data_IF_987897205456
#
_entry.id   IF_987897205456
#
_cell.length_a   1.000
_cell.length_b   1.000
_cell.length_c   1.000
_cell.angle_alpha   90.00
_cell.angle_beta   90.00
_cell.angle_gamma   90.00
#
_symmetry.space_group_name_H-M   'P 1'
#
loop_
_entity.id
_entity.type
_entity.pdbx_description
1 polymer ?
#
# COMPACT_ATOMS: atom_id res chain seq x y z
N UNK A 1 5.31 19.69 -8.76
CA UNK A 1 5.63 18.34 -8.49
C UNK A 1 6.55 18.04 -7.41
N UNK A 2 6.07 17.76 -6.45
CA UNK A 2 7.72 17.56 -5.30
C UNK A 2 7.56 16.28 -5.15
N UNK A 3 7.81 15.25 -5.80
CA UNK A 3 7.38 13.59 -5.63
C UNK A 3 8.54 13.13 -4.63
N UNK A 4 7.74 12.46 -4.11
CA UNK A 4 8.29 12.18 -2.45
C UNK A 4 9.56 10.96 -2.58
N UNK A 5 10.52 10.97 -2.16
CA UNK A 5 11.21 10.06 -1.49
C UNK A 5 10.74 8.61 -1.46
N UNK A 6 9.42 8.58 -1.07
CA UNK A 6 8.88 7.18 -0.95
C UNK A 6 8.29 6.97 -2.24
N UNK A 7 7.56 7.44 -3.06
CA UNK A 7 7.33 7.69 -4.77
C UNK A 7 9.00 7.17 -5.85
N UNK A 8 9.97 7.81 -5.35
CA UNK A 8 11.06 7.07 -5.85
C UNK A 8 12.08 5.92 -5.29
N UNK A 9 11.63 5.41 -4.05
CA UNK A 9 12.00 4.65 -3.21
C UNK A 9 10.72 3.09 -4.39
N UNK A 10 9.76 3.39 -3.93
CA UNK A 10 8.77 2.47 -4.78
C UNK A 10 8.65 1.94 -6.27
N UNK A 11 9.57 3.08 -6.81
CA UNK A 11 9.90 2.88 -8.48
C UNK A 11 11.06 2.61 -8.91
N UNK A 12 12.19 2.65 -7.76
CA UNK A 12 13.34 1.63 -7.88
C UNK A 12 13.14 0.67 -7.40
N UNK A 13 12.29 0.09 -6.75
CA UNK A 13 11.90 -1.09 -6.73
C UNK A 13 11.19 -1.93 -6.95
N UNK A 14 10.14 -1.60 -8.05
CA UNK A 14 9.50 -1.87 -9.01
C UNK A 14 10.28 -2.20 -10.40
N UNK A 15 10.83 -1.30 -10.37
CA UNK A 15 12.13 -1.16 -11.40
C UNK A 15 13.04 -2.17 -11.47
N UNK A 16 13.96 -2.14 -10.52
CA UNK A 16 14.93 -3.31 -9.97
C UNK A 16 14.08 -4.89 -10.45
N UNK A 17 13.15 -4.82 -9.46
CA UNK A 17 12.37 -6.33 -9.69
C UNK A 17 11.85 -6.22 -10.81
N UNK A 18 11.79 -5.52 -11.95
CA UNK A 18 10.85 -5.46 -13.68
C UNK A 18 12.24 -5.87 -14.28
N UNK A 19 12.73 -5.06 -14.21
CA UNK A 19 14.21 -4.67 -15.42
C UNK A 19 15.05 -6.08 -14.72
N UNK A 20 14.93 -6.72 -13.96
CA UNK A 20 15.67 -8.36 -13.33
C UNK A 20 15.29 -9.03 -13.54
N UNK A 21 14.18 -9.24 -13.62
CA UNK A 21 12.94 -10.53 -13.47
C UNK A 21 11.99 -10.35 -14.69
N UNK A 22 11.63 -9.35 -15.29
CA UNK A 22 10.29 -9.93 -16.48
C UNK A 22 10.58 -8.59 -17.81
N UNK A 23 11.88 -7.85 -17.69
CA UNK A 23 11.85 -7.05 -18.61
C UNK A 23 12.82 -8.24 -19.98
N UNK A 24 12.58 -7.79 -21.26
CA UNK A 24 13.25 -8.08 -21.88
C UNK A 24 14.04 -7.59 -22.52
N UNK A 25 15.57 -7.56 -22.39
CA UNK A 25 16.80 -6.79 -22.93
C UNK A 25 17.29 -7.58 -24.40
N UNK A 26 17.46 -6.50 -24.94
CA UNK A 26 18.62 -7.72 -26.16
C UNK A 26 19.84 -8.45 -25.78
N UNK A 27 20.00 -9.30 -25.29
CA UNK A 27 21.20 -10.22 -24.69
C UNK A 27 20.73 -11.64 -25.46
N UNK A 28 21.30 -12.56 -26.31
CA UNK A 28 21.29 -13.54 -27.23
C UNK A 28 21.63 -14.85 -26.27
N UNK A 29 21.22 -14.71 -25.07
CA UNK A 29 21.59 -15.72 -24.22
C UNK A 29 20.33 -16.49 -22.81
N UNK A 30 19.75 -17.35 -23.70
CA UNK A 30 18.56 -17.98 -23.13
C UNK A 30 18.81 -18.27 -21.55
N UNK A 31 18.83 -17.49 -20.84
CA UNK A 31 18.42 -17.70 -19.38
C UNK A 31 17.01 -17.78 -19.10
N UNK A 32 16.32 -18.89 -18.52
CA UNK A 32 14.60 -19.20 -18.30
C UNK A 32 14.38 -17.92 -17.69
N UNK A 33 13.34 -16.96 -18.15
CA UNK A 33 12.81 -15.91 -17.88
C UNK A 33 11.82 -16.17 -16.94
N UNK A 34 11.45 -15.37 -16.28
CA UNK A 34 10.39 -15.50 -15.29
C UNK A 34 8.87 -15.22 -15.91
N UNK A 35 8.35 -16.07 -16.55
CA UNK A 35 7.58 -15.85 -17.10
C UNK A 35 6.40 -16.56 -16.25
N UNK A 36 5.22 -16.21 -16.46
CA UNK A 36 3.85 -17.20 -15.58
C UNK A 36 3.77 -18.23 -16.16
N UNK A 37 4.52 -19.90 -16.50
CA UNK A 37 4.23 -20.15 -17.88
C UNK A 37 3.19 -21.20 -18.05
N UNK A 38 2.67 -21.27 -16.61
CA UNK A 38 1.37 -21.80 -16.25
C UNK A 38 0.28 -20.67 -16.60
N UNK A 39 -0.09 -19.72 -15.95
CA UNK A 39 -0.70 -18.87 -16.28
C UNK A 39 -0.42 -18.49 -18.08
N UNK A 40 0.45 -18.13 -18.80
CA UNK A 40 0.57 -17.85 -20.02
C UNK A 40 0.27 -18.85 -20.89
N UNK A 41 0.15 -20.19 -20.61
CA UNK A 41 -0.61 -21.38 -21.19
C UNK A 41 -2.06 -21.07 -20.97
N UNK A 42 -2.35 -20.78 -19.88
CA UNK A 42 -3.58 -21.08 -19.57
C UNK A 42 -4.68 -19.90 -20.16
N UNK A 43 -4.26 -18.45 -20.06
CA UNK A 43 -4.63 -17.46 -19.63
C UNK A 43 -3.84 -16.52 -21.08
N UNK A 44 -3.50 -16.85 -22.10
CA UNK A 44 -3.16 -16.37 -22.96
C UNK A 44 -3.53 -15.14 -22.94
N UNK A 45 -4.36 -14.58 -23.45
CA UNK A 45 -4.59 -12.94 -23.19
C UNK A 45 -4.21 -12.18 -21.95
N UNK A 46 -4.68 -13.02 -21.10
CA UNK A 46 -4.38 -12.08 -19.63
C UNK A 46 -2.88 -11.80 -19.24
N UNK A 47 -2.44 -12.69 -19.99
CA UNK A 47 -0.98 -12.75 -19.85
C UNK A 47 -0.19 -11.47 -20.77
N UNK A 48 -0.89 -11.54 -22.21
CA UNK A 48 -0.39 -10.12 -22.60
C UNK A 48 -0.91 -9.11 -22.31
N UNK A 49 -1.95 -9.14 -21.46
CA UNK A 49 -2.21 -7.55 -21.21
C UNK A 49 -1.31 -7.48 -19.38
N UNK A 50 -1.20 -8.04 -18.65
CA UNK A 50 -0.31 -8.34 -17.81
C UNK A 50 1.13 -7.59 -18.69
N UNK A 51 1.79 -8.40 -19.51
CA UNK A 51 3.33 -7.83 -19.87
C UNK A 51 3.03 -6.55 -20.62
N UNK A 52 1.45 -6.09 -21.33
CA UNK A 52 1.73 -4.88 -21.35
C UNK A 52 1.74 -3.72 -20.39
N UNK A 53 0.78 -4.01 -19.76
CA UNK A 53 0.57 -3.24 -18.05
C UNK A 53 2.07 -2.54 -17.47
N UNK A 54 2.57 -3.94 -17.49
CA UNK A 54 3.69 -3.60 -16.70
C UNK A 54 5.09 -3.32 -17.91
N UNK A 55 5.13 -3.04 -19.14
CA UNK A 55 5.74 -2.38 -20.08
C UNK A 55 5.39 -0.98 -19.90
N UNK A 56 3.92 -0.40 -19.65
CA UNK A 56 3.22 0.81 -19.94
C UNK A 56 4.26 1.28 -18.53
N UNK A 57 3.92 1.07 -17.53
CA UNK A 57 4.55 1.04 -16.25
C UNK A 57 5.84 1.70 -16.38
N UNK A 58 6.46 0.75 -17.05
CA UNK A 58 8.41 1.26 -17.31
C UNK A 58 8.58 2.45 -18.03
N UNK A 59 7.90 2.07 -19.21
CA UNK A 59 7.61 3.47 -20.32
C UNK A 59 7.57 4.82 -20.12
N UNK A 60 6.41 4.39 -18.94
CA UNK A 60 6.15 6.09 -18.02
C UNK A 60 7.01 6.71 -16.99
N UNK A 61 7.96 5.35 -16.42
CA UNK A 61 8.99 5.55 -15.60
C UNK A 61 10.08 6.31 -16.05
N UNK A 62 9.88 7.65 -15.95
CA UNK A 62 11.13 8.68 -16.03
C UNK A 62 12.57 8.85 -15.02
N UNK A 63 13.94 7.79 -15.19
CA UNK A 63 14.95 8.45 -14.45
C UNK A 63 14.80 9.84 -14.35
N UNK A 64 15.19 10.81 -13.28
CA UNK A 64 15.52 11.93 -13.10
C UNK A 64 16.92 12.22 -12.66
N UNK A 65 17.71 12.43 -13.96
CA UNK A 65 18.86 12.17 -13.61
C UNK A 65 20.07 13.18 -13.10
N UNK A 66 19.31 14.47 -12.10
CA UNK A 66 19.86 14.87 -11.19
C UNK A 66 19.72 13.88 -9.68
N UNK A 67 18.57 13.32 -9.65
CA UNK A 67 18.32 12.56 -8.33
C UNK A 67 18.62 11.34 -8.12
N UNK A 68 18.93 10.95 -9.03
CA UNK A 68 18.72 9.12 -9.70
C UNK A 68 17.37 8.67 -8.96
N UNK A 69 16.18 9.37 -9.15
CA UNK A 69 14.77 8.80 -8.29
C UNK A 69 14.08 8.48 -9.89
N UNK A 70 13.27 7.61 -9.95
CA UNK A 70 12.55 7.01 -11.16
C UNK A 70 11.17 7.66 -10.44
N UNK A 71 10.50 8.17 -11.47
CA UNK A 71 9.24 9.47 -11.52
C UNK A 71 8.49 8.67 -12.60
N UNK A 72 6.51 7.67 -12.04
CA UNK A 72 5.48 7.70 -13.13
C UNK A 72 4.93 8.77 -13.57
N UNK A 73 5.02 8.96 -15.31
CA UNK A 73 3.84 9.91 -15.43
C UNK A 73 2.60 9.49 -15.09
N UNK A 74 2.06 9.23 -13.48
CA UNK A 74 0.67 8.43 -13.57
C UNK A 74 -0.31 8.86 -14.44
N UNK A 75 -1.02 10.54 -14.58
CA UNK A 75 -1.64 10.95 -15.76
C UNK A 75 -1.52 10.16 -16.99
N UNK A 76 -0.46 9.46 -17.90
CA UNK A 76 -0.19 8.96 -19.26
C UNK A 76 -0.43 7.35 -18.55
N UNK A 77 -0.08 7.21 -17.80
CA UNK A 77 0.09 5.99 -16.96
C UNK A 77 -1.70 4.95 -16.75
N UNK A 78 -2.75 6.37 -16.09
CA UNK A 78 -3.90 5.98 -15.97
C UNK A 78 -4.48 5.87 -16.96
N UNK A 79 -4.53 6.52 -18.29
CA UNK A 79 -5.08 6.73 -19.40
C UNK A 79 -4.71 5.52 -20.07
N UNK A 80 -3.59 5.02 -20.52
CA UNK A 80 -3.01 3.97 -20.95
C UNK A 80 -3.79 2.33 -20.66
N UNK A 81 -3.19 2.34 -19.07
CA UNK A 81 -3.85 1.22 -18.05
C UNK A 81 -5.56 1.29 -18.30
N UNK A 82 -5.98 1.73 -17.86
CA UNK A 82 -7.80 2.28 -18.58
C UNK A 82 -8.02 1.98 -19.61
N UNK A 83 -7.37 1.98 -21.07
CA UNK A 83 -7.63 1.89 -22.64
C UNK A 83 -7.83 0.64 -22.54
N UNK A 84 -6.40 -0.06 -22.03
CA UNK A 84 -6.20 -1.45 -21.80
C UNK A 84 -6.74 -2.35 -21.59
N UNK A 85 -7.68 -1.80 -20.30
CA UNK A 85 -8.34 -2.69 -18.90
C UNK A 85 -10.01 -2.95 -19.79
N UNK A 86 -10.30 -1.80 -20.96
CA UNK A 86 -11.87 -1.26 -21.28
C UNK A 86 -11.58 -2.51 -22.85
N UNK A 87 -10.30 -2.41 -23.62
CA UNK A 87 -10.05 -3.31 -24.75
C UNK A 87 -10.56 -5.06 -23.95
N UNK A 88 -10.02 -5.20 -23.14
CA UNK A 88 -9.89 -6.40 -22.38
C UNK A 88 -11.23 -7.08 -21.81
N UNK A 89 -11.73 -6.14 -21.19
CA UNK A 89 -13.55 -6.19 -21.09
C UNK A 89 -14.38 -6.09 -22.21
N UNK A 90 -14.23 -5.70 -23.00
CA UNK A 90 -14.86 -5.61 -24.17
C UNK A 90 -14.32 -6.65 -25.01
N UNK A 91 -13.36 -7.56 -25.09
CA UNK A 91 -13.16 -8.79 -25.90
C UNK A 91 -13.54 -9.55 -25.02
N UNK A 92 -13.78 -9.77 -23.87
CA UNK A 92 -14.05 -10.99 -23.16
C UNK A 92 -15.64 -10.40 -23.32
N UNK A 93 -16.53 -9.77 -23.69
CA UNK A 93 -17.46 -9.45 -23.44
C UNK A 93 -18.64 -9.07 -22.00
N UNK A 94 -17.20 -8.31 -21.44
CA UNK A 94 -17.96 -8.19 -20.28
C UNK A 94 -18.83 -7.21 -20.02
N UNK A 95 -20.50 -7.53 -19.55
CA UNK A 95 -21.31 -6.10 -19.30
C UNK A 95 -20.64 -5.76 -17.86
N UNK A 96 -20.34 -4.33 -17.82
CA UNK A 96 -19.73 -3.77 -16.48
C UNK A 96 -21.52 -2.98 -16.25
N UNK A 97 -21.55 -3.46 -14.65
CA UNK A 97 -22.75 -2.67 -14.21
C UNK A 97 -22.81 -1.25 -14.42
N UNK A 98 -23.91 -0.78 -14.27
CA UNK A 98 -24.04 0.70 -14.41
C UNK A 98 -24.01 1.46 -12.68
N UNK A 99 -24.44 0.87 -12.02
CA UNK A 99 -24.26 1.27 -10.42
C UNK A 99 -22.25 1.24 -10.06
N UNK A 100 -22.17 2.23 -9.68
CA UNK A 100 -20.99 2.84 -9.43
C UNK A 100 -20.28 2.08 -8.60
N UNK A 101 -20.75 1.34 -7.49
CA UNK A 101 -20.53 0.42 -6.28
C UNK A 101 -20.48 -0.71 -7.20
N UNK A 102 -21.16 -1.20 -7.70
CA UNK A 102 -21.12 -3.09 -8.27
C UNK A 102 -20.18 -2.64 -9.76
N UNK A 103 -20.63 -1.50 -10.78
CA UNK A 103 -19.19 -1.64 -11.27
C UNK A 103 -17.63 -2.02 -11.14
N UNK A 104 -17.63 -1.06 -9.86
CA UNK A 104 -15.84 -1.07 -9.16
C UNK A 104 -15.77 -2.90 -8.43
N UNK A 105 -17.02 -3.47 -8.42
CA UNK A 105 -16.54 -4.51 -7.36
C UNK A 105 -16.47 -5.20 -8.48
N UNK A 106 -16.93 -5.35 -9.99
CA UNK A 106 -17.00 -6.06 -11.11
C UNK A 106 -15.44 -6.05 -11.58
N UNK A 107 -15.05 -4.60 -12.01
CA UNK A 107 -13.47 -4.17 -12.01
C UNK A 107 -12.42 -4.89 -11.57
N UNK A 108 -13.05 -4.59 -9.60
CA UNK A 108 -11.44 -5.10 -8.69
C UNK A 108 -11.40 -6.96 -8.93
N UNK A 109 -12.58 -7.64 -8.95
CA UNK A 109 -12.55 -8.85 -9.14
C UNK A 109 -12.33 -9.51 -10.13
N UNK A 110 -12.13 -8.77 -11.68
CA UNK A 110 -11.79 -8.93 -13.09
C UNK A 110 -9.82 -8.54 -12.79
N UNK A 111 -9.62 -7.59 -12.05
CA UNK A 111 -8.27 -7.53 -12.05
C UNK A 111 -7.83 -9.07 -10.87
N UNK A 112 -8.58 -8.93 -9.86
CA UNK A 112 -7.62 -10.08 -8.67
C UNK A 112 -7.76 -11.14 -9.54
N UNK A 113 -9.08 -11.80 -10.11
CA UNK A 113 -9.04 -13.09 -10.48
C UNK A 113 -8.52 -13.51 -11.95
N UNK A 114 -8.45 -12.45 -12.46
CA UNK A 114 -7.70 -12.92 -13.90
C UNK A 114 -6.49 -12.14 -14.20
N UNK A 115 -6.31 -10.75 -13.76
CA UNK A 115 -4.58 -10.18 -14.02
C UNK A 115 -3.56 -10.10 -13.28
N UNK A 116 -4.27 -10.86 -12.15
CA UNK A 116 -3.08 -11.13 -11.29
C UNK A 116 -2.70 -12.59 -11.06
N UNK A 117 -1.40 -12.93 -11.69
CA UNK A 117 -1.39 -14.52 -11.80
C UNK A 117 -0.95 -15.02 -10.11
N UNK A 118 -1.33 -15.91 -10.10
CA UNK A 118 -1.23 -16.78 -8.61
C UNK A 118 -0.22 -17.77 -8.44
N UNK A 119 0.47 -16.78 -7.51
CA UNK A 119 1.32 -17.60 -7.06
C UNK A 119 1.92 -19.15 -6.54
N UNK A 120 0.88 -19.38 -5.94
CA UNK A 120 0.40 -20.76 -5.95
C UNK A 120 0.64 -21.83 -6.91
N UNK A 121 -0.60 -21.08 -7.96
CA UNK A 121 -0.49 -21.80 -9.10
C UNK A 121 0.92 -21.89 -10.00
N UNK A 122 1.83 -21.78 -9.91
CA UNK A 122 3.36 -21.74 -10.46
C UNK A 122 4.41 -22.35 -9.70
N UNK A 123 3.93 -22.62 -8.29
CA UNK A 123 4.59 -22.94 -6.65
C UNK A 123 5.40 -24.34 -7.51
N UNK A 124 4.96 -25.29 -8.43
CA UNK A 124 5.27 -26.35 -9.40
C UNK A 124 6.65 -26.41 -9.97
N UNK A 125 6.41 -25.17 -10.82
CA UNK A 125 7.09 -24.89 -11.94
C UNK A 125 7.82 -23.01 -11.92
N UNK A 126 8.48 -22.67 -10.74
CA UNK A 126 8.34 -21.77 -10.37
C UNK A 126 9.68 -21.56 -9.27
N UNK A 127 9.97 -20.87 -9.61
CA UNK A 127 11.41 -20.34 -8.05
C UNK A 127 10.53 -19.27 -7.03
N UNK A 128 11.37 -18.87 -6.48
CA UNK A 128 11.07 -17.55 -5.69
C UNK A 128 10.45 -16.12 -6.26
N UNK A 129 11.41 -16.00 -7.18
CA UNK A 129 11.28 -14.87 -8.22
C UNK A 129 9.99 -14.27 -9.46
N UNK A 130 9.07 -15.41 -9.00
CA UNK A 130 7.96 -15.56 -9.95
C UNK A 130 6.57 -15.18 -8.84
N UNK A 131 6.72 -15.86 -7.30
CA UNK A 131 6.14 -14.74 -6.77
C UNK A 131 6.46 -13.49 -6.29
N UNK A 132 7.48 -13.29 -6.28
CA UNK A 132 7.83 -11.39 -6.16
C UNK A 132 7.59 -10.62 -7.40
N UNK A 133 7.31 -11.37 -8.65
CA UNK A 133 6.82 -11.04 -9.84
C UNK A 133 5.67 -10.45 -9.48
N UNK A 134 4.66 -11.53 -8.97
CA UNK A 134 2.74 -11.49 -8.67
C UNK A 134 2.71 -10.49 -7.74
N UNK A 135 3.29 -10.08 -6.54
CA UNK A 135 3.16 -8.87 -5.83
C UNK A 135 3.72 -7.54 -6.38
N UNK A 136 4.84 -7.48 -7.43
CA UNK A 136 4.74 -6.23 -8.32
C UNK A 136 3.40 -6.08 -9.30
N UNK A 137 3.15 -6.88 -9.48
CA UNK A 137 1.89 -6.94 -10.64
C UNK A 137 0.58 -6.48 -9.54
N UNK A 138 0.29 -6.73 -8.48
CA UNK A 138 -0.83 -6.31 -7.78
C UNK A 138 -0.33 -5.06 -7.67
N UNK A 139 0.63 -4.81 -7.36
CA UNK A 139 0.92 -2.90 -6.54
C UNK A 139 0.59 -2.53 -7.78
N UNK A 140 1.00 -2.82 -9.15
CA UNK A 140 0.88 -1.75 -10.40
C UNK A 140 -0.39 -1.56 -10.37
N UNK A 141 -1.59 -2.64 -10.57
CA UNK A 141 -3.08 -2.78 -10.39
C UNK A 141 -3.25 -1.82 -9.28
N UNK A 142 -3.11 -2.02 -7.77
CA UNK A 142 -3.20 -1.27 -6.81
C UNK A 142 -3.04 0.46 -6.77
N UNK A 143 -1.86 0.79 -7.53
CA UNK A 143 -1.67 2.36 -7.78
C UNK A 143 -2.31 2.68 -8.34
N UNK A 144 -2.78 1.75 -9.77
CA UNK A 144 -3.48 2.70 -10.56
C UNK A 144 -5.47 2.52 -10.41
N UNK A 145 -5.79 1.63 -9.59
CA UNK A 145 -7.01 2.02 -9.13
C UNK A 145 -6.85 3.11 -8.10
N UNK A 146 -5.96 3.21 -7.38
CA UNK A 146 -5.88 4.09 -5.93
C UNK A 146 -6.06 5.61 -7.21
N UNK A 147 -5.09 5.91 -8.05
CA UNK A 147 -4.97 6.63 -8.57
C UNK A 147 -6.54 7.23 -9.87
N UNK A 148 -6.82 6.71 -10.29
CA UNK A 148 -7.89 6.10 -11.27
C UNK A 148 -8.99 6.82 -10.07
N UNK A 149 -9.30 6.37 -9.10
CA UNK A 149 -10.81 6.97 -8.51
C UNK A 149 -10.17 7.60 -7.99
N UNK A 150 -9.01 8.27 -7.29
CA UNK A 150 -8.87 9.95 -7.28
C UNK A 150 -9.06 10.83 -7.84
N UNK A 151 -8.90 10.92 -9.10
CA UNK A 151 -9.03 11.01 -10.21
C UNK A 151 -10.41 11.87 -10.70
N UNK A 152 -11.70 10.36 -10.60
CA UNK A 152 -13.20 10.27 -10.73
C UNK A 152 -13.39 11.00 -9.66
N UNK A 153 -12.69 11.28 -7.98
CA UNK A 153 -13.51 11.92 -7.53
C UNK A 153 -13.23 13.09 -7.33
N UNK A 154 -11.84 13.70 -8.03
CA UNK A 154 -11.73 15.05 -8.11
C UNK A 154 -12.83 16.02 -8.64
N UNK A 155 -13.04 14.98 -10.07
CA UNK A 155 -13.91 15.46 -11.28
C UNK A 155 -15.38 15.58 -10.74
N UNK A 156 -15.76 14.47 -9.82
CA UNK A 156 -17.07 14.60 -8.89
C UNK A 156 -17.48 15.23 -8.00
N UNK A 157 -16.30 15.64 -7.18
CA UNK A 157 -16.17 17.13 -6.01
C UNK A 157 -16.39 17.99 -7.28
N UNK A 158 -15.48 18.49 -8.32
CA UNK A 158 -16.07 19.74 -8.80
C UNK A 158 -17.06 19.74 -9.75
N UNK A 159 -17.81 18.84 -10.62
CA UNK A 159 -19.01 18.59 -10.78
C UNK A 159 -20.32 19.42 -9.32
N UNK A 160 -20.05 18.56 -8.08
CA UNK A 160 -20.87 19.19 -7.48
C UNK A 160 -20.42 20.42 -7.25
N UNK A 161 -19.60 21.12 -7.19
CA UNK A 161 -18.73 21.80 -6.32
C UNK A 161 -18.79 21.61 -5.06
N UNK A 162 -18.03 21.23 -4.44
CA UNK A 162 -17.53 20.63 -3.27
C UNK A 162 -15.97 21.18 -2.79
N UNK A 163 -15.64 21.85 -2.36
CA UNK A 163 -14.11 21.62 -2.03
C UNK A 163 -13.91 21.54 -0.75
N UNK A 164 -13.04 19.97 -1.28
CA UNK A 164 -12.13 19.39 0.04
C UNK A 164 -10.59 19.26 -0.39
N UNK A 165 -9.87 19.76 1.02
CA UNK A 165 -8.23 19.79 0.70
C UNK A 165 -7.48 18.50 0.60
N UNK A 166 -7.95 17.44 -0.70
CA UNK A 166 -7.96 16.05 -1.26
C UNK A 166 -6.06 16.33 -1.20
N UNK A 167 -5.41 17.41 -2.18
CA UNK A 167 -4.37 17.21 -2.29
C UNK A 167 -3.65 17.47 -1.16
N UNK A 168 -4.11 18.13 -0.28
CA UNK A 168 -3.06 18.76 0.96
C UNK A 168 -2.88 17.06 1.66
N UNK A 169 -4.62 16.19 1.64
CA UNK A 169 -4.29 14.91 2.58
C UNK A 169 -3.30 13.87 1.64
N UNK A 170 -3.65 14.05 0.21
CA UNK A 170 -2.37 13.03 -0.50
C UNK A 170 -1.29 13.30 0.01
N UNK A 171 -0.42 14.41 0.19
CA UNK A 171 0.96 15.41 0.67
C UNK A 171 1.51 14.48 1.74
N UNK A 172 -0.09 14.55 2.79
CA UNK A 172 0.26 14.39 4.34
C UNK A 172 0.51 12.90 4.01
N UNK A 173 -0.53 12.09 3.71
CA UNK A 173 -0.33 10.45 3.18
C UNK A 173 1.04 10.33 2.40
N UNK A 174 1.77 10.72 1.81
CA UNK A 174 2.41 10.40 1.22
C UNK A 174 4.30 10.98 1.66
N UNK A 175 3.82 11.74 3.26
CA UNK A 175 4.86 12.05 3.68
C UNK A 175 5.04 11.04 4.82
N UNK A 176 3.84 10.16 5.53
CA UNK A 176 3.59 9.76 6.34
C UNK A 176 4.62 8.00 6.04
N UNK A 177 4.01 7.40 4.48
CA UNK A 177 4.59 6.64 4.08
C UNK A 177 6.62 6.58 3.96
N UNK A 178 6.77 7.92 3.30
CA UNK A 178 8.23 8.16 3.10
C UNK A 178 8.98 8.39 4.94
N UNK A 179 8.29 8.26 6.14
CA UNK A 179 8.63 8.76 7.28
C UNK A 179 8.44 7.13 7.96
N UNK A 180 7.58 6.38 7.48
CA UNK A 180 7.80 4.86 7.88
C UNK A 180 8.72 3.77 7.03
N UNK A 181 9.32 4.51 5.78
CA UNK A 181 10.57 3.96 4.99
C UNK A 181 11.59 4.35 5.47
N UNK A 182 11.24 5.35 5.91
CA UNK A 182 12.67 5.78 6.72
C UNK A 182 13.02 5.30 8.24
N UNK A 183 11.69 5.03 8.89
CA UNK A 183 12.14 3.96 10.07
C UNK A 183 12.44 2.39 9.62
N UNK A 184 12.08 2.03 8.73
CA UNK A 184 12.33 0.79 7.87
C UNK A 184 14.08 0.32 7.72
N UNK A 185 14.42 1.42 7.28
CA UNK A 185 15.75 1.77 6.79
C UNK A 185 16.39 1.83 8.46
N UNK A 186 16.09 1.79 8.93
CA UNK A 186 17.18 2.90 10.22
C UNK A 186 17.04 1.58 11.23
N UNK A 187 16.16 0.76 11.39
CA UNK A 187 15.90 -0.59 12.03
C UNK A 187 16.68 -2.24 11.19
N UNK A 188 17.12 -1.46 10.09
CA UNK A 188 18.11 -2.61 8.95
C UNK A 188 17.20 -3.23 7.67
N UNK A 189 15.81 -2.63 7.30
CA UNK A 189 15.54 -2.89 6.22
C UNK A 189 16.24 -2.39 5.45
N UNK A 190 17.42 -1.69 5.28
CA UNK A 190 17.65 -0.46 3.85
C UNK A 190 18.61 -1.18 3.00
N UNK A 191 19.06 -2.55 2.54
CA UNK A 191 19.51 -3.07 1.56
C UNK A 191 19.40 -4.37 1.09
N UNK A 192 19.17 -4.80 -0.13
CA UNK A 192 18.97 -6.26 -0.71
C UNK A 192 17.95 -6.35 -1.53
N UNK A 193 17.77 -7.86 -2.13
CA UNK A 193 16.15 -7.55 -2.46
C UNK A 193 15.01 -8.13 -1.08
N UNK A 194 15.19 -8.12 -0.22
CA UNK A 194 14.38 -8.25 1.38
C UNK A 194 13.62 -6.79 1.45
N UNK A 195 14.33 -5.75 1.44
CA UNK A 195 14.27 -4.43 1.35
C UNK A 195 13.10 -3.81 0.33
N UNK A 196 13.46 -4.13 -0.95
CA UNK A 196 12.63 -4.10 -1.61
C UNK A 196 11.00 -4.80 -1.89
N UNK A 197 10.99 -5.71 -1.40
CA UNK A 197 9.80 -6.93 -0.60
C UNK A 197 8.87 -5.90 0.00
N UNK A 198 10.06 -5.54 1.20
CA UNK A 198 9.60 -4.83 2.21
C UNK A 198 8.80 -3.35 1.77
N UNK A 199 9.39 -2.87 1.41
CA UNK A 199 8.78 -1.57 0.42
C UNK A 199 7.20 -1.75 -0.21
N UNK A 200 7.13 -2.69 -1.41
CA UNK A 200 6.46 -2.85 -2.23
C UNK A 200 4.95 -3.76 -1.38
N UNK A 201 5.32 -4.52 -0.18
CA UNK A 201 3.80 -5.04 0.34
C UNK A 201 3.35 -3.72 1.15
N UNK A 202 4.46 -3.22 2.10
CA UNK A 202 4.34 -1.68 2.28
C UNK A 202 3.06 -1.10 1.72
N UNK A 203 3.67 -0.58 0.54
CA UNK A 203 2.96 0.20 -0.33
C UNK A 203 1.78 -0.20 -0.78
N UNK A 204 1.27 -1.57 -1.31
CA UNK A 204 0.12 -2.28 -1.66
C UNK A 204 -0.83 -2.32 -0.07
N UNK A 205 -0.33 -2.39 1.18
CA UNK A 205 -1.20 -2.47 1.95
C UNK A 205 -1.49 -0.90 2.46
N UNK A 206 -0.64 -0.15 2.48
CA UNK A 206 -1.46 1.43 2.46
C UNK A 206 -2.03 1.98 1.51
N UNK A 207 -1.87 1.99 0.19
CA UNK A 207 -2.61 2.41 -0.75
C UNK A 207 -3.89 1.45 -1.31
N UNK A 208 -4.29 0.24 -0.50
CA UNK A 208 -4.95 -0.64 -0.18
C UNK A 208 -6.20 0.33 0.53
N UNK A 209 -5.28 0.42 1.93
CA UNK A 209 -6.22 1.38 3.03
C UNK A 209 -6.49 2.88 2.49
N UNK A 210 -5.79 3.35 1.68
CA UNK A 210 -6.00 4.60 1.02
C UNK A 210 -7.61 4.44 0.41
N UNK A 211 -6.90 3.89 -0.78
CA UNK A 211 -8.46 3.46 -2.14
C UNK A 211 -9.90 3.07 -1.68
N UNK A 212 -9.42 2.10 -0.43
CA UNK A 212 -10.82 2.22 0.30
C UNK A 212 -11.18 3.61 0.68
N UNK A 213 -11.03 4.18 1.09
CA UNK A 213 -11.05 5.90 1.72
C UNK A 213 -11.98 6.65 0.63
N UNK A 214 -10.85 6.61 -0.57
CA UNK A 214 -11.43 6.97 -1.71
C UNK A 214 -12.73 6.97 -2.12
N UNK A 215 -12.51 5.16 -2.57
CA UNK A 215 -13.67 4.87 -2.76
C UNK A 215 -15.01 4.61 -1.73
N UNK A 216 -14.98 5.00 -0.82
CA UNK A 216 -16.00 5.13 0.23
C UNK A 216 -16.86 6.19 0.14
N UNK A 217 -15.99 7.36 0.18
CA UNK A 217 -16.35 9.35 -0.43
C UNK A 217 -16.91 9.00 -2.06
N UNK A 218 -15.83 8.61 -2.72
CA UNK A 218 -16.68 8.71 -4.43
C UNK A 218 -17.88 8.09 -4.23
N UNK A 219 -18.22 6.83 -3.60
CA UNK A 219 -19.70 5.96 -3.56
C UNK A 219 -20.69 6.48 -3.17
N UNK A 220 -20.35 7.43 -1.76
CA UNK A 220 -21.29 7.91 -0.90
C UNK A 220 -21.74 9.34 -1.47
N UNK A 221 -20.87 9.85 -2.38
CA UNK A 221 -20.54 11.40 -3.32
C UNK A 221 -22.31 10.73 -4.49
N UNK A 222 -21.95 9.51 -4.90
CA UNK A 222 -22.88 9.32 -5.59
C UNK A 222 -24.12 8.43 -5.80
N UNK A 223 -24.27 7.37 -4.45
CA UNK A 223 -25.24 7.20 -4.31
C UNK A 223 -25.44 7.26 -2.69
N UNK A 224 -27.21 7.84 -2.82
CA UNK A 224 -27.52 8.03 -1.39
C UNK A 224 -27.88 6.92 -0.48
N UNK A 225 -28.21 5.89 -1.07
CA UNK A 225 -28.20 4.47 0.09
C UNK A 225 -27.06 3.69 0.07
N UNK A 226 -25.68 4.53 -0.26
CA UNK A 226 -24.03 3.87 0.07
C UNK A 226 -23.99 3.71 1.28
N UNK A 227 -23.66 2.36 1.86
CA UNK A 227 -22.98 1.89 2.91
C UNK A 227 -22.05 1.37 2.94
N UNK A 228 -20.56 2.12 3.78
CA UNK A 228 -19.31 1.19 3.88
C UNK A 228 -19.88 -0.59 4.70
N UNK A 229 -19.03 -1.19 4.00
CA UNK A 229 -18.91 -2.58 4.25
C UNK A 229 -18.98 -2.64 5.78
N UNK A 230 -17.88 -2.36 6.26
CA UNK A 230 -17.39 -2.07 7.49
C UNK A 230 -17.63 -0.84 8.63
N UNK A 231 -18.01 -0.82 9.61
CA UNK A 231 -18.30 0.33 10.59
C UNK A 231 -16.95 0.07 11.82
N UNK A 232 -16.25 1.31 11.32
CA UNK A 232 -15.62 1.74 12.46
C UNK A 232 -15.73 2.49 13.73
N UNK A 233 -14.65 2.42 14.72
CA UNK A 233 -14.76 3.20 16.04
C UNK A 233 -13.68 3.85 15.80
N UNK A 234 -13.81 5.67 16.37
CA UNK A 234 -12.74 6.36 16.40
C UNK A 234 -11.93 6.01 17.69
N UNK A 235 -10.47 6.05 17.72
CA UNK A 235 -9.29 5.52 18.29
C UNK A 235 -8.68 6.87 18.85
N UNK A 236 -8.69 7.07 20.33
CA UNK A 236 -8.13 8.22 21.27
C UNK A 236 -6.79 8.11 20.38
N UNK A 237 -6.51 9.62 20.47
CA UNK A 237 -4.86 9.98 20.03
C UNK A 237 -3.83 9.65 20.67
N UNK A 238 -4.37 9.47 22.44
CA UNK A 238 -3.87 9.61 23.53
C UNK A 238 -3.15 7.99 23.29
N UNK A 239 -4.05 6.89 23.08
CA UNK A 239 -3.42 4.99 23.06
C UNK A 239 -2.30 4.92 21.64
N UNK A 240 -2.78 5.94 20.53
CA UNK A 240 -1.41 6.26 19.67
C UNK A 240 -0.37 6.66 20.10
N UNK A 241 -0.13 7.60 21.08
CA UNK A 241 0.96 8.28 21.49
C UNK A 241 1.31 7.56 22.54
N UNK A 242 0.85 6.47 23.28
CA UNK A 242 1.39 6.04 24.22
C UNK A 242 1.73 4.76 23.29
N UNK A 243 1.79 3.79 23.21
CA UNK A 243 2.18 2.75 21.54
C UNK A 243 3.41 3.70 21.01
N UNK A 244 3.75 4.98 20.67
CA UNK A 244 4.82 5.16 20.19
C UNK A 244 6.12 5.44 21.18
N UNK A 245 5.81 5.81 22.63
CA UNK A 245 6.50 6.34 23.39
C UNK A 245 6.68 5.08 24.35
N UNK A 246 5.87 3.88 24.20
CA UNK A 246 6.37 2.38 24.30
C UNK A 246 7.77 1.76 23.33
N UNK A 247 7.50 2.23 22.12
CA UNK A 247 8.39 1.64 21.09
C UNK A 247 9.56 2.79 21.20
N UNK A 248 9.63 3.65 21.33
CA UNK A 248 10.64 4.29 21.92
C UNK A 248 11.57 4.28 23.37
N UNK A 249 11.06 3.71 24.13
CA UNK A 249 11.14 3.18 25.24
C UNK A 249 12.09 1.52 25.32
N UNK A 250 11.58 1.03 24.07
CA UNK A 250 12.09 -0.32 23.49
C UNK A 250 13.43 0.06 23.00
N UNK A 251 13.04 0.65 22.17
CA UNK A 251 14.62 1.05 21.54
C UNK A 251 16.34 1.07 22.20
N UNK A 252 15.72 1.94 23.43
CA UNK A 252 16.60 1.81 24.48
C UNK A 252 16.98 1.09 25.67
N UNK A 253 15.72 -0.24 25.60
CA UNK A 253 15.84 -0.77 27.16
C UNK A 253 15.90 -2.19 27.11
N UNK A 254 15.21 -2.84 25.25
CA UNK A 254 14.74 -3.91 25.42
C UNK A 254 16.13 -4.52 24.49
N UNK A 255 16.17 -5.82 24.50
CA UNK A 255 17.57 -6.79 23.87
C UNK A 255 16.87 -7.12 22.08
N UNK A 256 15.68 -6.74 22.00
CA UNK A 256 14.93 -6.97 20.56
C UNK A 256 15.96 -6.07 19.76
N UNK A 257 16.70 -4.80 20.17
CA UNK A 257 17.23 -3.71 19.32
C UNK A 257 18.47 -4.02 20.15
N UNK A 258 19.25 -4.71 20.40
CA UNK A 258 20.85 -5.15 20.75
C UNK A 258 21.93 -5.25 19.20
N UNK A 259 20.52 -5.52 18.66
CA UNK A 259 21.30 -5.12 16.86
C UNK A 259 22.60 -3.67 16.43
N UNK A 260 21.22 -2.95 17.47
CA UNK A 260 21.59 -1.81 16.75
C UNK A 260 22.66 -1.38 17.75
N UNK A 261 23.65 -0.42 16.98
CA UNK A 261 24.48 0.64 18.10
C UNK A 261 23.93 1.74 17.99
N UNK A 262 24.58 2.36 19.10
CA UNK A 262 24.36 3.80 20.02
C UNK A 262 23.42 4.51 18.59
N UNK A 263 24.73 4.76 17.47
CA UNK A 263 24.55 5.62 17.12
C UNK A 263 23.07 5.32 15.81
N UNK A 264 22.73 4.37 15.99
CA UNK A 264 21.48 3.60 14.89
C UNK A 264 20.54 3.70 15.86
N UNK A 265 20.51 3.19 16.82
CA UNK A 265 19.39 3.49 18.09
C UNK A 265 18.66 5.18 17.70
N UNK A 266 19.58 5.75 18.07
CA UNK A 266 19.21 7.62 18.28
C UNK A 266 18.87 7.55 15.98
N UNK A 267 19.43 7.16 15.75
CA UNK A 267 19.12 7.30 14.05
C UNK A 267 17.38 6.72 14.26
N UNK A 268 17.11 5.56 14.67
CA UNK A 268 15.66 4.71 14.71
C UNK A 268 14.60 5.89 15.38
N UNK A 269 15.35 6.54 16.68
CA UNK A 269 14.13 7.13 17.49
C UNK A 269 14.11 8.22 16.65
N UNK A 270 14.78 8.85 16.05
CA UNK A 270 14.49 10.25 15.26
C UNK A 270 13.46 10.04 13.99
N UNK A 271 13.66 9.19 13.19
CA UNK A 271 12.83 8.19 12.52
C UNK A 271 11.47 8.32 12.63
N UNK A 272 11.18 7.34 13.67
CA UNK A 272 10.03 6.90 14.33
C UNK A 272 9.87 8.09 15.07
N UNK A 273 9.93 9.55 15.63
CA UNK A 273 9.45 10.40 15.90
C UNK A 273 9.16 11.22 14.63
N UNK A 274 9.90 10.74 13.66
CA UNK A 274 9.31 11.49 12.45
C UNK A 274 8.31 11.27 11.74
N UNK A 275 7.84 9.75 11.85
CA UNK A 275 7.00 8.71 11.53
C UNK A 275 5.67 9.77 12.13
N UNK A 276 5.92 9.32 13.87
CA UNK A 276 4.82 10.47 14.23
C UNK A 276 4.27 11.37 14.23
N UNK A 277 5.20 12.63 13.89
CA UNK A 277 4.97 14.06 13.04
C UNK A 277 4.43 13.56 12.30
N UNK A 278 4.32 12.92 11.24
CA UNK A 278 3.68 12.79 9.61
C UNK A 278 2.19 12.23 10.00
N UNK A 279 1.91 11.11 11.05
CA UNK A 279 0.65 10.44 11.10
C UNK A 279 0.25 11.39 11.91
N UNK A 280 0.41 12.73 13.08
CA UNK A 280 -0.74 13.75 13.44
C UNK A 280 -0.75 14.94 12.30
N UNK A 281 0.04 15.17 11.34
CA UNK A 281 0.00 15.98 10.09
C UNK A 281 -1.00 15.37 9.82
N UNK A 282 -1.23 14.27 9.24
CA UNK A 282 -2.33 13.34 8.13
C UNK A 282 -3.85 13.34 8.75
N UNK A 283 -3.88 13.39 10.53
CA UNK A 283 -4.90 13.08 11.46
C UNK A 283 -4.98 14.52 11.35
N UNK A 284 -4.51 15.58 11.50
CA UNK A 284 -4.72 17.08 11.33
C UNK A 284 -5.67 17.35 9.71
N UNK A 285 -5.10 17.12 9.12
CA UNK A 285 -5.34 17.58 7.51
C UNK A 285 -6.55 16.57 7.27
N UNK A 286 -7.22 15.97 7.93
CA UNK A 286 -8.09 14.68 7.69
C UNK A 286 -9.08 15.18 8.70
N UNK A 287 -8.88 15.54 9.64
CA UNK A 287 -9.87 16.51 10.60
C UNK A 287 -10.59 18.05 9.77
N UNK A 288 -9.53 18.70 9.48
CA UNK A 288 -9.98 19.61 8.50
C UNK A 288 -11.35 19.57 7.47
N UNK A 289 -10.57 18.13 6.48
CA UNK A 289 -11.43 17.81 5.48
C UNK A 289 -13.00 17.12 5.99
N UNK A 290 -12.74 16.72 7.00
CA UNK A 290 -13.98 15.82 7.81
C UNK A 290 -14.95 17.25 8.17
N UNK A 291 -14.69 18.71 8.93
CA UNK A 291 -15.06 19.96 9.23
C UNK A 291 -16.02 20.50 8.16
N UNK A 292 -15.62 19.94 6.73
CA UNK A 292 -16.43 20.52 6.14
C UNK A 292 -17.19 19.43 5.02
N UNK A 293 -17.06 18.69 5.30
CA UNK A 293 -18.33 17.47 5.09
C UNK A 293 -19.43 17.44 6.54
N UNK A 294 -20.84 17.41 5.81
CA UNK A 294 -22.00 17.16 6.46
C UNK A 294 -22.60 16.01 6.47
N UNK A 295 -23.81 15.39 7.37
CA UNK A 295 -24.82 14.19 7.06
C UNK A 295 -24.06 12.90 6.73
N UNK A 296 -24.63 12.18 6.01
CA UNK A 296 -24.12 10.85 5.24
C UNK A 296 -22.54 10.42 5.21
N UNK A 297 -22.46 11.78 4.28
CA UNK A 297 -21.00 12.20 3.62
C UNK A 297 -19.66 12.46 4.32
N UNK A 298 -20.40 12.86 5.28
CA UNK A 298 -19.01 13.64 6.66
C UNK A 298 -19.21 11.76 7.99
N UNK A 299 -20.19 11.18 7.66
CA UNK A 299 -20.23 9.73 8.44
C UNK A 299 -19.22 9.15 7.43
N UNK A 300 -19.33 8.55 6.47
CA UNK A 300 -18.57 7.82 5.70
C UNK A 300 -17.26 8.20 5.90
N UNK A 301 -16.67 9.52 5.66
CA UNK A 301 -15.47 10.19 5.56
C UNK A 301 -15.26 9.72 6.97
N UNK A 302 -15.26 10.19 8.01
CA UNK A 302 -15.12 9.57 9.59
C UNK A 302 -14.89 8.30 9.30
N UNK A 303 -15.55 7.45 9.09
CA UNK A 303 -15.49 6.01 9.33
C UNK A 303 -14.22 5.49 8.50
N UNK A 304 -13.92 6.13 7.40
CA UNK A 304 -13.07 5.62 6.68
C UNK A 304 -11.70 6.38 7.64
N UNK A 305 -11.45 7.49 8.20
CA UNK A 305 -10.21 7.58 9.02
C UNK A 305 -10.45 6.85 10.12
N UNK A 306 -11.62 6.30 10.65
CA UNK A 306 -11.33 5.61 11.77
C UNK A 306 -10.74 4.07 11.38
N UNK A 307 -11.10 3.42 10.16
CA UNK A 307 -10.19 2.33 9.63
C UNK A 307 -8.95 2.50 9.64
N UNK A 308 -8.55 3.92 8.93
CA UNK A 308 -6.73 3.95 8.87
C UNK A 308 -6.45 4.77 10.35
N UNK A 309 -6.79 5.15 11.40
CA UNK A 309 -6.63 5.00 12.86
C UNK A 309 -5.99 3.44 13.16
N UNK A 310 -7.18 2.70 13.14
CA UNK A 310 -6.76 0.74 13.60
C UNK A 310 -6.03 0.42 12.74
N UNK A 311 -5.70 1.01 11.89
CA UNK A 311 -4.97 0.21 10.62
C UNK A 311 -3.66 0.77 11.21
N UNK A 312 -3.04 2.06 11.43
CA UNK A 312 -1.82 2.44 12.07
C UNK A 312 -1.75 2.27 13.54
N UNK A 313 -2.97 1.68 14.35
CA UNK A 313 -2.54 1.35 15.66
C UNK A 313 -2.15 0.00 15.71
N UNK A 314 -2.58 -1.07 14.69
CA UNK A 314 -2.50 -2.20 14.68
C UNK A 314 -0.64 -2.61 14.63
N UNK A 315 -0.43 -1.42 13.78
CA UNK A 315 1.21 -1.28 13.46
C UNK A 315 2.04 -1.06 14.26
N UNK A 316 1.57 -0.08 15.30
CA UNK A 316 2.39 0.64 16.40
C UNK A 316 2.15 -1.11 17.72
N UNK A 317 1.04 -1.05 17.62
CA UNK A 317 1.01 -2.98 18.98
C UNK A 317 2.02 -3.59 18.43
N UNK A 318 2.37 -3.73 17.21
CA UNK A 318 2.80 -5.01 16.33
C UNK A 318 4.71 -4.60 15.86
N UNK A 319 5.01 -3.27 16.71
CA UNK A 319 5.80 -2.52 16.69
C UNK A 319 6.76 -2.10 15.10
N UNK A 320 5.11 -2.38 14.21
CA UNK A 320 5.87 -2.44 12.73
C UNK A 320 5.92 -3.75 12.21
N UNK A 321 6.33 -5.20 12.84
CA UNK A 321 6.44 -6.12 12.68
C UNK A 321 5.06 -6.91 12.12
N UNK A 322 5.70 -7.71 10.33
CA UNK A 322 4.55 -8.07 10.00
C UNK A 322 4.02 -6.90 8.68
N UNK A 323 4.15 -5.96 8.78
CA UNK A 323 4.51 -5.09 8.04
C UNK A 323 5.46 -4.75 6.85
N UNK A 324 5.34 -4.74 5.61
CA UNK A 324 6.19 -4.84 4.30
C UNK A 324 6.95 -6.34 4.28
N UNK A 325 7.91 -7.04 4.73
CA UNK A 325 8.80 -8.00 4.45
C UNK A 325 8.49 -9.19 4.69
N UNK A 326 7.49 -9.57 5.44
CA UNK A 326 6.59 -11.33 5.75
C UNK A 326 5.56 -11.12 6.27
N UNK A 327 3.99 -11.87 6.14
CA UNK A 327 2.78 -11.85 6.52
C UNK A 327 3.40 -12.18 8.15
N UNK A 328 1.89 -11.39 8.90
CA UNK A 328 1.35 -11.86 10.40
C UNK A 328 1.91 -13.20 10.70
N UNK A 329 1.94 -14.13 10.07
CA UNK A 329 2.01 -15.07 10.25
C UNK A 329 3.20 -16.06 10.23
N UNK A 330 3.97 -15.69 9.69
CA UNK A 330 5.38 -16.00 9.64
C UNK A 330 6.26 -15.02 10.68
N UNK A 331 5.90 -13.85 10.75
CA UNK A 331 6.62 -13.13 12.42
C UNK A 331 5.82 -13.09 13.60
N UNK A 332 4.98 -13.95 13.57
CA UNK A 332 4.07 -13.98 14.66
C UNK A 332 3.67 -12.94 15.28
N UNK A 333 3.35 -12.28 14.44
CA UNK A 333 2.54 -10.83 15.56
C UNK A 333 2.06 -10.99 16.84
N UNK A 334 1.48 -9.62 17.39
CA UNK A 334 0.92 -9.66 18.74
C UNK A 334 -0.58 -9.67 18.21
N UNK A 335 -0.80 -9.17 16.87
CA UNK A 335 -2.40 -8.81 16.22
C UNK A 335 -2.55 -8.90 15.11
N UNK A 336 -3.58 -9.80 14.74
CA UNK A 336 -4.33 -9.10 13.19
C UNK A 336 -4.75 -8.69 12.49
N UNK A 337 -4.78 -8.15 11.07
CA UNK A 337 -5.68 -6.69 11.02
C UNK A 337 -7.19 -7.28 11.52
N UNK A 338 -7.81 -8.37 11.48
CA UNK A 338 -8.88 -8.68 11.99
C UNK A 338 -9.41 -8.78 13.42
N UNK A 339 -8.53 -8.78 14.19
CA UNK A 339 -8.43 -8.63 16.02
C UNK A 339 -9.50 -7.64 16.26
N UNK A 340 -10.82 -8.03 17.65
CA UNK A 340 -11.51 -7.51 17.96
C UNK A 340 -10.77 -5.76 18.09
N UNK A 341 -11.99 -4.72 18.91
CA UNK A 341 -11.95 -3.32 19.22
C UNK A 341 -11.17 -3.66 20.93
N UNK A 342 -11.33 -4.82 21.24
CA UNK A 342 -11.06 -4.81 22.76
C UNK A 342 -9.84 -5.74 22.74
N UNK A 343 -9.10 -6.46 21.80
CA UNK A 343 -7.88 -7.13 21.61
C UNK A 343 -7.25 -5.74 21.14
N UNK A 344 -7.70 -4.89 20.39
CA UNK A 344 -6.94 -3.96 20.15
C UNK A 344 -6.42 -2.78 21.03
N UNK A 345 -7.33 -2.79 21.90
CA UNK A 345 -7.18 -1.78 22.90
C UNK A 345 -6.64 -2.25 24.44
N UNK A 346 -6.37 -3.22 24.21
CA UNK A 346 -6.65 -4.13 25.71
C UNK A 346 -5.18 -4.56 25.51
N UNK A 347 -4.81 -5.21 24.38
CA UNK A 347 -3.50 -6.47 24.15
C UNK A 347 -2.37 -5.54 24.52
N UNK A 348 -1.06 -5.93 25.28
CA UNK A 348 0.23 -5.35 25.31
C UNK A 348 0.79 -5.05 24.20
N UNK A 349 2.28 -4.50 24.40
CA UNK A 349 2.48 -4.53 23.06
C UNK A 349 3.40 -5.24 22.81
N UNK A 350 4.16 -5.72 21.48
CA UNK A 350 4.67 -6.58 20.76
C UNK A 350 5.89 -7.09 21.91
N UNK A 351 6.87 -5.99 22.26
CA UNK A 351 7.84 -6.42 23.13
C UNK A 351 7.46 -7.02 24.59
N UNK A 352 6.42 -7.50 25.04
CA UNK A 352 6.13 -7.82 25.78
C UNK A 352 5.91 -9.22 25.44
N UNK A 353 5.40 -9.83 24.34
CA UNK A 353 5.41 -11.22 23.73
C UNK A 353 6.49 -11.24 23.43
N UNK A 354 7.82 -10.85 22.95
CA UNK A 354 9.01 -10.98 22.92
C UNK A 354 10.27 -11.68 24.47
N UNK A 355 9.73 -10.68 25.32
CA UNK A 355 10.10 -10.91 26.26
C UNK A 355 9.92 -12.13 26.86
N UNK A 356 8.70 -12.52 26.94
CA UNK A 356 7.70 -14.12 27.46
C UNK A 356 8.67 -15.50 26.57
N UNK A 357 9.40 -15.21 25.46
CA UNK A 357 9.65 -16.35 24.61
C UNK A 357 11.04 -16.23 24.54
N UNK A 358 11.67 -15.34 24.57
CA UNK A 358 12.99 -15.07 24.71
C UNK A 358 13.69 -15.57 26.41
N UNK A 359 12.38 -15.62 27.47
CA UNK A 359 12.59 -16.49 28.29
C UNK A 359 12.34 -17.97 28.28
N UNK A 360 12.04 -18.22 27.68
CA UNK A 360 11.96 -19.98 27.04
C UNK A 360 12.56 -20.41 26.36
N UNK A 361 13.94 -19.85 25.76
CA UNK A 361 14.81 -20.86 25.26
C UNK A 361 16.28 -20.34 25.81
#
# INVERSE_FOLDING_TARGET
MKDSLAAANFMKCAKFLYSTFLAPSNLEEQEEYVTFPVFKKLYPLENDLVDTVCAVWLDYTIEDSCTQQSVVNKDSHDIAVTALLQAYIEAKQIQLPQNPVDRYKCIDSIITNNLIPDAELEKDCGNQMQINASFNISEIWTEYLRYHYEKLLEELLKKKSISLPLQTEQEAFDKLLEAQISYFDSIGYGGGSASSMAYSQLYDEMYSVHLKGTLDLYFALQAENYKPDKVYKPISNNIVIQEYNTILHAIDSKNYYDYLDIGSREKAKACLSNEQKAWNNLMKVRKSTSRRLQGRIKSVYDNATYRLQRYHLIQLKNAFEGYGAMSNDVYLCLLSDTCSYDELLHSPNFFVKWDSKSMKE
#
